data_IF_265239775227
#
_entry.id   IF_265239775227
#
_cell.length_a   1.000
_cell.length_b   1.000
_cell.length_c   1.000
_cell.angle_alpha   90.00
_cell.angle_beta   90.00
_cell.angle_gamma   90.00
#
_symmetry.space_group_name_H-M   'P 1'
#
loop_
_entity.id
_entity.type
_entity.pdbx_description
1 polymer ?
#
# COMPACT_ATOMS: atom_id res chain seq x y z
N UNK A 1 6.30 -20.26 -21.69
CA UNK A 1 4.99 -19.23 -20.73
C UNK A 1 5.80 -18.62 -19.89
N UNK A 2 5.81 -17.30 -19.99
CA UNK A 2 6.23 -16.65 -18.58
C UNK A 2 5.40 -16.70 -17.75
N UNK A 3 5.88 -17.17 -16.39
CA UNK A 3 4.87 -17.02 -14.97
C UNK A 3 4.78 -15.94 -14.27
N UNK A 4 3.55 -15.76 -14.16
CA UNK A 4 3.13 -14.39 -13.85
C UNK A 4 2.84 -14.54 -12.65
N UNK A 5 4.04 -13.43 -11.98
CA UNK A 5 4.05 -13.51 -10.41
C UNK A 5 2.84 -12.61 -9.77
N UNK A 6 2.70 -13.02 -8.51
CA UNK A 6 1.75 -12.28 -7.62
C UNK A 6 1.54 -10.71 -8.14
N UNK A 7 2.89 -10.09 -7.86
CA UNK A 7 3.41 -8.89 -7.91
C UNK A 7 3.20 -8.49 -8.80
N UNK A 8 3.61 -8.99 -9.98
CA UNK A 8 2.71 -8.68 -11.63
C UNK A 8 1.36 -8.43 -11.45
N UNK A 9 0.23 -9.47 -10.95
CA UNK A 9 -0.86 -9.14 -11.24
C UNK A 9 -1.64 -7.95 -10.25
N UNK A 10 -0.92 -7.77 -9.00
CA UNK A 10 -1.04 -6.82 -8.26
C UNK A 10 -1.03 -5.41 -8.86
N UNK A 11 0.10 -4.93 -9.66
CA UNK A 11 1.04 -3.67 -9.97
C UNK A 11 0.22 -2.83 -10.63
N UNK A 12 -1.05 -3.17 -11.71
CA UNK A 12 -1.83 -2.80 -11.89
C UNK A 12 -2.53 -1.23 -11.31
N UNK A 13 -3.38 -2.33 -10.24
CA UNK A 13 -4.13 -1.38 -9.21
C UNK A 13 -3.32 -0.97 -7.91
N UNK A 14 -1.64 -1.40 -7.39
CA UNK A 14 -1.15 -0.68 -6.82
C UNK A 14 -0.90 0.85 -7.22
N UNK A 15 -0.49 1.09 -8.82
CA UNK A 15 -0.56 2.38 -9.64
C UNK A 15 -1.68 2.95 -9.37
N UNK A 16 -2.44 2.54 -9.64
CA UNK A 16 -4.21 3.27 -9.39
C UNK A 16 -4.15 3.57 -8.08
N UNK A 17 -3.59 2.90 -6.75
CA UNK A 17 -4.18 3.37 -5.57
C UNK A 17 -3.22 4.22 -5.22
N UNK A 18 -1.83 4.08 -5.85
CA UNK A 18 -0.82 5.39 -5.85
C UNK A 18 -1.53 6.89 -6.70
N UNK A 19 -1.90 6.61 -7.65
CA UNK A 19 -2.75 8.02 -8.41
C UNK A 19 -3.88 8.64 -8.04
N UNK A 20 -4.42 7.57 -7.22
CA UNK A 20 -5.81 8.24 -6.30
C UNK A 20 -5.51 8.74 -4.74
N UNK A 21 -4.64 7.76 -4.20
CA UNK A 21 -4.15 8.67 -3.18
C UNK A 21 -3.04 9.99 -3.17
N UNK A 22 -2.75 10.34 -4.16
CA UNK A 22 -1.59 11.56 -4.72
C UNK A 22 -2.78 12.53 -4.41
N UNK A 23 -3.97 12.17 -5.75
CA UNK A 23 -5.16 13.37 -5.88
C UNK A 23 -5.47 13.53 -4.42
N UNK A 24 -5.56 11.81 -3.23
CA UNK A 24 -6.18 12.85 -1.74
C UNK A 24 -5.43 13.44 -1.50
N UNK A 25 -4.15 13.81 -1.44
CA UNK A 25 -3.29 14.63 -0.60
C UNK A 25 -3.12 15.83 -1.52
N UNK A 26 -3.03 16.08 -2.71
CA UNK A 26 -3.55 17.35 -2.98
C UNK A 26 -5.02 18.04 -3.11
N UNK A 27 -6.39 17.08 -3.20
CA UNK A 27 -7.37 17.50 -2.43
C UNK A 27 -7.02 18.46 -1.29
N UNK A 28 -6.70 17.82 -0.31
CA UNK A 28 -6.35 17.87 1.62
C UNK A 28 -5.40 19.02 1.24
N UNK A 29 -4.30 19.21 0.71
CA UNK A 29 -3.41 20.80 0.59
C UNK A 29 -4.58 21.93 0.00
N UNK A 30 -5.45 21.44 -1.00
CA UNK A 30 -6.18 22.72 -1.52
C UNK A 30 -7.62 22.95 -0.71
N UNK A 31 -7.61 22.40 -0.16
CA UNK A 31 -9.00 22.51 0.40
C UNK A 31 -8.80 23.82 1.47
N UNK A 32 -9.57 24.70 0.84
CA UNK A 32 -10.09 26.11 1.40
C UNK A 32 -10.91 26.35 2.45
N UNK A 33 -11.47 25.56 2.61
CA UNK A 33 -13.59 25.11 3.66
C UNK A 33 -14.05 26.61 3.08
N UNK A 34 -14.75 27.00 4.41
CA UNK A 34 -15.95 28.07 4.15
C UNK A 34 -14.95 29.36 4.69
N UNK A 35 -15.15 29.72 2.82
CA UNK A 35 -14.48 31.66 2.92
C UNK A 35 -15.37 32.23 3.54
N UNK A 36 -15.03 33.29 4.08
CA UNK A 36 -15.70 34.45 3.99
C UNK A 36 -15.25 35.75 3.48
N UNK A 37 -16.20 35.91 1.96
CA UNK A 37 -16.15 37.41 1.67
C UNK A 37 -16.77 38.51 2.11
N UNK A 38 -16.03 39.50 2.21
CA UNK A 38 -16.41 40.94 3.10
C UNK A 38 -16.32 41.56 1.98
N UNK A 39 -17.13 43.02 2.13
CA UNK A 39 -16.56 44.68 1.31
C UNK A 39 -15.35 45.29 2.18
N UNK A 40 -14.41 45.20 1.36
CA UNK A 40 -13.52 45.91 1.91
C UNK A 40 -13.67 47.79 2.58
N UNK A 41 -14.40 48.21 1.66
CA UNK A 41 -15.00 49.17 1.73
C UNK A 41 -15.81 49.57 2.75
N UNK A 42 -16.41 48.57 3.80
CA UNK A 42 -17.57 48.30 4.78
C UNK A 42 -16.07 48.51 5.75
N UNK A 43 -14.83 48.44 5.71
CA UNK A 43 -14.13 48.30 6.96
C UNK A 43 -13.42 50.18 6.86
N UNK A 44 -13.23 49.96 8.39
CA UNK A 44 -12.07 51.13 8.84
C UNK A 44 -11.20 51.49 8.02
N UNK A 45 -10.49 52.26 6.96
CA UNK A 45 -9.69 52.59 6.33
C UNK A 45 -8.50 52.37 6.89
N UNK A 46 -8.15 52.75 7.96
CA UNK A 46 -6.84 52.91 8.67
C UNK A 46 -6.37 51.22 9.67
N UNK A 47 -7.51 50.41 9.47
CA UNK A 47 -6.96 48.98 10.33
C UNK A 47 -6.12 48.09 8.63
N UNK A 48 -6.31 48.64 7.46
CA UNK A 48 -5.82 47.33 6.46
C UNK A 48 -4.86 48.23 6.03
N UNK A 49 -4.13 49.02 5.95
CA UNK A 49 -2.69 49.26 4.97
C UNK A 49 -3.29 49.72 3.60
N UNK A 50 -2.60 50.77 3.37
CA UNK A 50 -2.20 51.31 1.64
C UNK A 50 -2.63 50.52 0.72
N UNK A 51 -1.81 49.26 0.69
CA UNK A 51 -0.89 48.26 -0.22
C UNK A 51 -2.15 47.16 -0.85
N UNK A 52 -3.40 47.04 0.39
CA UNK A 52 -4.15 45.84 -0.10
C UNK A 52 -5.13 45.55 -1.55
N UNK A 53 -5.52 47.32 -1.85
CA UNK A 53 -6.19 47.31 -3.19
C UNK A 53 -5.29 47.34 -4.07
N UNK A 54 -4.08 46.73 -4.41
CA UNK A 54 -3.24 46.46 -5.58
C UNK A 54 -3.12 45.23 -6.10
N UNK A 55 -4.23 44.84 -7.22
CA UNK A 55 -3.98 43.17 -7.70
C UNK A 55 -2.78 42.29 -7.57
N UNK A 56 -3.49 41.63 -6.19
CA UNK A 56 -2.65 40.34 -6.46
C UNK A 56 -2.97 39.05 -5.91
N UNK A 57 -3.17 38.50 -6.82
CA UNK A 57 -4.35 37.18 -6.85
C UNK A 57 -3.20 36.56 -5.32
N UNK A 58 -2.05 36.49 -5.87
CA UNK A 58 -0.93 35.84 -4.80
C UNK A 58 -1.61 35.92 -3.25
N UNK A 59 -1.73 37.33 -2.97
CA UNK A 59 -1.77 37.89 -1.61
C UNK A 59 -3.66 37.79 -1.42
N UNK A 60 -4.40 37.66 -1.98
CA UNK A 60 -5.75 37.44 -2.05
C UNK A 60 -5.51 35.71 -1.88
N UNK A 61 -4.98 35.15 -2.94
CA UNK A 61 -5.31 33.22 -2.06
C UNK A 61 -4.38 32.90 -1.29
N UNK A 62 -3.64 34.14 -0.79
CA UNK A 62 -2.65 33.25 0.87
C UNK A 62 -4.04 34.31 2.11
N UNK A 63 -4.93 35.06 1.99
CA UNK A 63 -5.44 35.62 2.94
C UNK A 63 -6.40 34.48 2.55
N UNK A 64 -7.32 33.83 1.64
CA UNK A 64 -8.21 32.83 1.63
C UNK A 64 -7.77 31.97 2.49
N UNK A 65 -6.62 31.27 2.49
CA UNK A 65 -5.81 30.11 2.88
C UNK A 65 -5.24 30.24 4.32
N UNK A 66 -4.84 31.35 4.60
CA UNK A 66 -4.15 31.28 6.15
C UNK A 66 -5.64 32.18 7.06
N UNK A 67 -6.26 33.08 6.33
CA UNK A 67 -7.14 33.79 7.28
C UNK A 67 -8.40 33.33 6.58
N UNK A 68 -9.45 32.38 5.75
CA UNK A 68 -10.51 31.92 5.59
C UNK A 68 -11.78 33.43 5.10
N UNK A 69 -10.17 34.63 4.46
CA UNK A 69 -11.49 36.15 4.30
C UNK A 69 -11.01 36.20 3.02
N UNK A 70 -11.68 36.63 2.09
CA UNK A 70 -11.67 37.35 0.40
C UNK A 70 -12.15 38.42 0.50
N UNK A 71 -11.30 39.84 0.62
CA UNK A 71 -11.61 41.27 0.49
C UNK A 71 -12.28 41.50 -0.74
N UNK A 72 -13.16 41.80 -0.98
CA UNK A 72 -13.73 42.40 -2.14
C UNK A 72 -13.87 43.79 -2.15
N UNK A 73 -13.33 44.35 -3.13
CA UNK A 73 -13.71 45.92 -3.82
C UNK A 73 -14.87 45.86 -4.44
N UNK A 74 -15.92 46.82 -4.01
CA UNK A 74 -16.92 47.19 -4.37
C UNK A 74 -17.12 48.66 -4.82
N UNK A 75 -16.23 49.39 -4.84
CA UNK A 75 -15.90 50.69 -4.68
C UNK A 75 -16.86 50.87 -6.06
N UNK A 76 -17.71 52.07 -6.70
CA UNK A 76 -18.00 52.73 -7.69
C UNK A 76 -16.74 52.60 -8.87
N UNK A 77 -15.43 53.11 -8.91
CA UNK A 77 -14.53 52.95 -9.50
C UNK A 77 -14.06 52.35 -10.11
N UNK A 78 -14.08 50.92 -9.72
CA UNK A 78 -13.51 49.46 -10.49
C UNK A 78 -14.55 48.83 -11.14
N UNK A 79 -16.16 49.49 -11.30
CA UNK A 79 -17.12 48.36 -11.45
C UNK A 79 -17.67 48.63 -12.74
N UNK A 80 -17.42 48.30 -13.67
CA UNK A 80 -18.67 48.25 -15.07
C UNK A 80 -20.06 47.36 -14.62
N UNK A 81 -19.53 46.75 -13.81
CA UNK A 81 -20.57 45.48 -12.99
C UNK A 81 -20.34 45.64 -11.74
N UNK A 82 -21.15 46.84 -11.33
CA UNK A 82 -21.79 46.35 -9.81
C UNK A 82 -22.37 45.26 -9.55
N UNK A 83 -22.19 44.51 -8.97
CA UNK A 83 -22.71 43.27 -8.62
C UNK A 83 -23.27 43.53 -7.09
N UNK A 84 -24.80 43.26 -6.64
CA UNK A 84 -25.16 43.72 -5.35
C UNK A 84 -24.89 42.72 -4.17
N UNK A 85 -23.51 43.25 -3.90
CA UNK A 85 -22.99 41.96 -2.88
C UNK A 85 -23.33 42.67 -1.54
N UNK A 86 -24.14 42.17 -0.48
CA UNK A 86 -24.77 42.31 1.06
C UNK A 86 -22.99 42.32 1.70
N UNK A 87 -22.52 43.40 1.53
CA UNK A 87 -21.10 43.78 2.61
C UNK A 87 -20.33 42.27 3.21
N UNK A 88 -20.97 41.05 3.12
CA UNK A 88 -20.63 39.66 3.84
C UNK A 88 -22.04 38.51 2.67
N UNK A 89 -20.70 37.58 2.95
CA UNK A 89 -21.42 36.39 2.00
C UNK A 89 -20.69 35.82 2.56
N UNK A 90 -20.67 34.13 2.71
CA UNK A 90 -20.16 33.15 2.73
C UNK A 90 -19.90 31.93 1.84
N UNK A 91 -18.96 31.97 1.39
CA UNK A 91 -18.86 30.66 0.16
C UNK A 91 -18.32 29.24 0.61
N UNK A 92 -19.21 28.64 0.82
CA UNK A 92 -18.09 27.02 1.07
C UNK A 92 -17.81 26.75 -0.16
N UNK A 93 -16.42 25.94 0.14
CA UNK A 93 -15.53 25.76 -1.03
C UNK A 93 -15.04 24.32 -0.34
N UNK A 94 -15.74 23.73 0.59
CA UNK A 94 -15.35 22.44 0.97
C UNK A 94 -15.42 21.46 -0.28
N UNK A 95 -14.37 20.71 -0.42
CA UNK A 95 -14.35 19.51 -1.03
C UNK A 95 -14.78 17.80 -0.84
N UNK A 96 -15.32 17.84 0.66
CA UNK A 96 -15.82 15.95 1.33
C UNK A 96 -16.30 15.59 0.62
N UNK A 97 -17.60 15.87 -0.56
CA UNK A 97 -17.73 14.96 -1.20
C UNK A 97 -16.98 14.17 -2.74
N UNK A 98 -15.62 15.17 -2.89
CA UNK A 98 -14.72 14.81 -4.01
C UNK A 98 -13.41 13.93 -2.99
N UNK A 99 -13.32 14.46 -1.73
CA UNK A 99 -12.49 13.71 -0.56
C UNK A 99 -13.01 12.26 -1.29
N UNK A 100 -14.33 12.43 -0.09
CA UNK A 100 -14.82 10.62 0.02
C UNK A 100 -14.93 10.13 -1.15
N UNK A 101 -15.30 10.55 -2.19
CA UNK A 101 -15.44 9.61 -3.61
C UNK A 101 -14.21 9.08 -3.52
N UNK A 102 -13.15 9.86 -3.81
CA UNK A 102 -11.89 9.50 -3.76
C UNK A 102 -10.94 8.15 -3.00
N UNK A 103 -11.47 8.42 -1.43
CA UNK A 103 -11.01 7.33 -0.40
C UNK A 103 -11.71 6.31 -0.75
N UNK A 104 -13.39 6.29 -1.46
CA UNK A 104 -14.04 4.93 -1.81
C UNK A 104 -13.02 3.98 -3.07
N UNK A 105 -12.71 5.28 -3.88
CA UNK A 105 -11.47 4.60 -4.93
C UNK A 105 -10.73 3.95 -4.68
N UNK A 106 -10.13 4.53 -3.86
CA UNK A 106 -9.07 3.56 -3.11
C UNK A 106 -8.61 2.50 -2.94
N UNK A 107 -9.97 2.36 -1.56
CA UNK A 107 -10.50 1.40 -0.98
C UNK A 107 -11.12 0.17 -2.09
N UNK A 108 -11.71 0.41 -3.38
CA UNK A 108 -11.67 -0.20 -4.72
C UNK A 108 -10.84 -1.06 -5.29
N UNK A 109 -9.71 -0.04 -5.62
CA UNK A 109 -8.21 -0.54 -5.88
C UNK A 109 -7.71 -1.74 -5.12
N UNK A 110 -7.61 -1.26 -3.59
CA UNK A 110 -7.38 -2.27 -2.62
C UNK A 110 -7.89 -3.42 -2.80
N UNK A 111 -8.94 -3.71 -2.62
CA UNK A 111 -9.99 -4.45 -3.06
C UNK A 111 -9.61 -5.34 -3.98
N UNK A 112 -9.65 -4.82 -4.94
CA UNK A 112 -9.38 -5.55 -6.37
C UNK A 112 -8.02 -6.13 -6.39
N UNK A 113 -7.08 -5.65 -5.57
CA UNK A 113 -5.91 -6.11 -5.86
C UNK A 113 -5.84 -7.45 -4.96
N UNK A 114 -6.73 -7.34 -4.04
CA UNK A 114 -6.61 -8.73 -3.03
C UNK A 114 -7.55 -9.33 -3.56
N UNK A 115 -8.45 -9.55 -4.14
CA UNK A 115 -9.62 -10.16 -4.80
C UNK A 115 -8.67 -11.32 -6.34
N UNK A 116 -7.87 -10.12 -6.86
CA UNK A 116 -6.78 -10.41 -7.73
C UNK A 116 -5.78 -11.71 -7.54
N UNK A 117 -5.58 -12.31 -6.39
CA UNK A 117 -4.56 -12.35 -5.78
C UNK A 117 -5.18 -13.78 -4.94
N UNK A 118 -6.53 -13.50 -4.62
CA UNK A 118 -7.44 -14.58 -4.04
C UNK A 118 -7.60 -14.47 -2.58
N UNK A 119 -7.04 -13.10 -2.21
CA UNK A 119 -7.07 -12.84 -0.48
C UNK A 119 -8.42 -12.35 -0.57
N UNK A 120 -9.23 -12.80 0.40
CA UNK A 120 -10.20 -12.19 1.10
C UNK A 120 -10.13 -11.58 2.64
N UNK A 121 -10.96 -10.81 2.82
CA UNK A 121 -11.08 -10.19 3.97
C UNK A 121 -10.61 -11.26 5.52
N UNK A 122 -11.92 -12.42 5.66
CA UNK A 122 -11.44 -13.28 6.30
C UNK A 122 -9.93 -13.63 6.68
N UNK A 123 -8.85 -13.90 5.28
CA UNK A 123 -8.10 -14.30 5.76
C UNK A 123 -6.86 -13.15 6.23
N UNK A 124 -7.55 -12.20 5.99
CA UNK A 124 -6.93 -10.54 6.40
C UNK A 124 -7.17 -10.57 8.33
N UNK A 125 -7.83 -11.63 9.13
CA UNK A 125 -8.26 -11.60 9.63
C UNK A 125 -9.23 -10.67 10.51
N UNK A 126 -10.00 -9.79 9.34
CA UNK A 126 -11.35 -9.03 9.48
C UNK A 126 -12.76 -9.62 9.14
N UNK A 127 -13.29 -10.42 9.80
CA UNK A 127 -14.28 -11.25 9.66
C UNK A 127 -15.69 -10.47 9.35
N UNK A 128 -16.54 -10.19 8.43
CA UNK A 128 -17.57 -10.18 8.57
C UNK A 128 -18.61 -10.04 10.07
N UNK A 129 -18.61 -8.99 10.53
CA UNK A 129 -19.61 -9.02 11.74
C UNK A 129 -21.00 -10.26 12.01
N UNK A 130 -21.04 -10.98 10.40
CA UNK A 130 -22.63 -11.62 10.04
C UNK A 130 -22.46 -12.96 10.25
N UNK A 131 -21.00 -13.37 9.78
CA UNK A 131 -20.73 -14.27 8.55
C UNK A 131 -21.04 -15.97 9.85
N UNK A 132 -21.01 -16.68 9.56
CA UNK A 132 -21.38 -18.52 10.45
C UNK A 132 -19.81 -18.86 10.94
N UNK A 133 -19.31 -19.01 11.65
CA UNK A 133 -18.01 -20.11 11.99
C UNK A 133 -17.86 -21.29 10.05
N UNK A 134 -18.97 -21.63 10.27
CA UNK A 134 -18.52 -22.63 9.34
C UNK A 134 -18.70 -21.80 7.44
N UNK A 135 -18.98 -20.50 7.50
CA UNK A 135 -19.11 -19.70 6.30
C UNK A 135 -17.48 -19.30 6.30
N UNK A 136 -17.22 -18.84 7.45
CA UNK A 136 -15.49 -18.14 7.25
C UNK A 136 -15.07 -19.09 6.88
N UNK A 137 -14.99 -20.27 7.79
CA UNK A 137 -14.01 -21.46 7.61
C UNK A 137 -14.06 -21.66 5.34
N UNK A 138 -14.95 -22.11 5.00
CA UNK A 138 -15.29 -22.55 3.44
C UNK A 138 -14.66 -21.09 2.93
N UNK A 139 -14.81 -20.02 3.78
CA UNK A 139 -13.75 -18.41 2.93
C UNK A 139 -12.83 -18.64 2.85
N UNK A 140 -12.25 -19.18 4.06
CA UNK A 140 -10.21 -19.41 4.41
C UNK A 140 -10.10 -20.09 3.12
N UNK A 141 -10.85 -21.54 3.51
CA UNK A 141 -9.75 -22.83 2.41
C UNK A 141 -9.79 -22.22 0.93
N UNK A 142 -11.46 -21.54 0.54
CA UNK A 142 -11.21 -21.24 -1.29
C UNK A 142 -10.01 -20.49 -1.34
N UNK A 143 -10.22 -19.67 -0.46
CA UNK A 143 -8.55 -18.21 -0.60
C UNK A 143 -7.42 -18.78 -0.73
N UNK A 144 -6.99 -20.49 0.37
CA UNK A 144 -5.91 -20.98 0.53
C UNK A 144 -5.77 -21.74 -0.72
N UNK A 145 -7.03 -22.10 -1.24
CA UNK A 145 -7.20 -22.99 -2.44
C UNK A 145 -6.02 -22.48 -4.10
N UNK A 146 -7.03 -21.25 -3.87
CA UNK A 146 -6.63 -20.10 -5.37
C UNK A 146 -5.12 -20.07 -4.89
N UNK A 147 -4.15 -19.98 -3.55
CA UNK A 147 -2.84 -19.36 -3.67
C UNK A 147 -2.04 -20.91 -3.19
N UNK A 148 -2.56 -21.76 -2.81
CA UNK A 148 -1.74 -23.57 -2.73
C UNK A 148 -1.00 -23.52 -3.88
N UNK A 149 -1.37 -23.20 -5.30
CA UNK A 149 -0.73 -23.50 -6.73
C UNK A 149 1.19 -23.24 -6.15
N UNK A 150 1.03 -21.91 -6.01
CA UNK A 150 2.46 -21.25 -6.06
C UNK A 150 3.11 -21.88 -4.75
N UNK A 151 2.65 -22.22 -3.42
CA UNK A 151 3.10 -23.07 -2.49
C UNK A 151 3.72 -24.18 -2.81
N UNK A 152 2.96 -24.93 -3.24
CA UNK A 152 3.12 -25.47 -3.93
C UNK A 152 4.26 -26.21 -5.25
N UNK A 153 4.40 -25.10 -6.08
CA UNK A 153 5.68 -25.13 -7.06
C UNK A 153 6.46 -24.97 -6.05
N UNK A 154 6.54 -24.10 -5.17
CA UNK A 154 8.18 -23.56 -4.09
C UNK A 154 8.17 -24.71 -3.18
N UNK A 155 7.99 -25.46 -2.98
CA UNK A 155 7.91 -26.33 -1.67
C UNK A 155 8.30 -27.74 -2.49
N UNK A 156 7.34 -28.73 -3.50
CA UNK A 156 7.50 -29.42 -4.56
C UNK A 156 8.75 -29.57 -5.18
N UNK A 157 8.68 -28.50 -5.62
CA UNK A 157 9.60 -28.30 -7.09
C UNK A 157 10.76 -27.50 -6.94
N UNK A 158 10.82 -26.08 -6.39
CA UNK A 158 11.90 -25.17 -6.41
C UNK A 158 12.75 -25.66 -5.27
N UNK A 159 12.26 -26.05 -3.97
CA UNK A 159 12.55 -26.42 -2.13
C UNK A 159 13.54 -27.54 -2.65
N UNK A 160 13.27 -28.54 -3.11
CA UNK A 160 13.63 -30.20 -3.38
C UNK A 160 15.01 -29.68 -4.71
N UNK A 161 14.83 -28.91 -5.73
CA UNK A 161 15.91 -28.64 -6.56
C UNK A 161 17.54 -27.81 -5.65
N UNK A 162 16.63 -27.15 -5.39
CA UNK A 162 17.69 -26.37 -4.10
C UNK A 162 18.53 -27.12 -3.59
N UNK A 163 17.55 -27.94 -2.66
CA UNK A 163 18.38 -28.56 -1.94
C UNK A 163 19.37 -30.23 -2.27
N UNK A 164 18.61 -30.45 -3.23
CA UNK A 164 19.34 -31.09 -4.37
C UNK A 164 21.09 -30.57 -4.68
N UNK A 165 20.87 -29.93 -4.94
CA UNK A 165 21.75 -28.80 -5.88
C UNK A 165 23.13 -28.43 -4.84
N UNK A 166 22.93 -28.65 -3.66
CA UNK A 166 23.21 -28.08 -2.14
C UNK A 166 24.03 -29.18 -1.98
N UNK A 167 23.07 -30.24 -2.30
CA UNK A 167 23.76 -32.12 -1.81
C UNK A 167 24.75 -32.35 -2.70
N UNK A 168 24.66 -32.44 -4.05
CA UNK A 168 25.48 -32.67 -5.33
C UNK A 168 27.00 -31.43 -4.89
N UNK A 169 26.78 -30.28 -4.60
CA UNK A 169 28.05 -29.38 -4.17
C UNK A 169 28.34 -29.88 -3.51
N UNK A 170 27.91 -29.83 -2.41
CA UNK A 170 28.56 -30.45 -0.78
C UNK A 170 29.46 -32.00 -1.31
N UNK A 171 28.90 -32.61 -1.94
CA UNK A 171 29.42 -33.78 -2.18
C UNK A 171 30.61 -34.27 -3.64
N UNK A 172 30.71 -33.13 -3.94
CA UNK A 172 31.42 -33.01 -4.81
C UNK A 172 32.92 -31.85 -4.21
N UNK A 173 32.80 -31.11 -3.15
CA UNK A 173 33.26 -30.55 -2.28
C UNK A 173 34.47 -31.32 -1.44
N UNK A 174 33.44 -32.15 -0.52
CA UNK A 174 33.90 -32.97 0.46
C UNK A 174 34.43 -33.91 -0.25
N UNK A 175 34.64 -34.39 -1.67
CA UNK A 175 35.12 -35.74 -2.11
C UNK A 175 36.66 -35.71 -2.19
N UNK A 176 37.01 -34.63 -2.37
CA UNK A 176 38.42 -34.55 -2.09
C UNK A 176 38.99 -34.62 -0.98
N UNK A 177 38.54 -34.34 0.19
CA UNK A 177 38.67 -34.33 1.20
C UNK A 177 38.94 -36.23 2.10
N UNK A 178 40.09 -36.47 2.61
CA UNK A 178 40.32 -37.59 2.74
C UNK A 178 39.39 -38.16 4.32
N UNK A 179 39.31 -37.39 4.93
CA UNK A 179 37.73 -37.60 5.85
C UNK A 179 36.94 -36.19 6.26
N UNK A 180 35.73 -36.38 6.56
CA UNK A 180 34.81 -35.18 7.12
C UNK A 180 34.50 -35.88 8.17
N UNK A 181 34.82 -34.76 9.12
CA UNK A 181 34.12 -35.50 10.44
C UNK A 181 32.85 -34.15 10.95
N UNK A 182 31.49 -34.90 11.29
CA UNK A 182 30.43 -33.93 11.86
C UNK A 182 29.69 -34.00 13.25
N UNK A 183 29.73 -33.56 14.00
CA UNK A 183 29.28 -33.92 15.25
C UNK A 183 28.06 -33.12 15.09
N UNK A 184 27.06 -33.51 15.45
CA UNK A 184 25.36 -33.20 15.84
C UNK A 184 24.82 -33.61 16.80
N UNK A 185 24.11 -32.71 17.77
CA UNK A 185 23.38 -33.15 19.23
C UNK A 185 21.83 -33.51 18.88
N UNK A 186 21.81 -34.62 19.88
CA UNK A 186 20.52 -35.48 19.02
C UNK A 186 19.30 -34.33 20.21
N UNK A 187 18.45 -34.78 19.83
CA UNK A 187 17.47 -34.10 20.78
C UNK A 187 17.19 -34.63 22.46
N UNK A 188 18.34 -35.76 22.68
CA UNK A 188 17.91 -35.90 23.92
C UNK A 188 19.88 -35.76 24.69
N UNK A 189 19.98 -34.50 23.78
CA UNK A 189 21.75 -33.97 24.02
C UNK A 189 22.52 -34.59 24.18
N UNK A 190 22.42 -35.71 23.58
CA UNK A 190 23.40 -36.60 23.23
C UNK A 190 24.76 -36.41 21.80
N UNK A 191 25.86 -36.13 22.12
CA UNK A 191 26.53 -35.49 20.97
C UNK A 191 27.00 -36.85 19.89
N UNK A 192 26.95 -36.84 19.13
CA UNK A 192 26.96 -37.89 17.93
C UNK A 192 28.09 -37.45 17.23
N UNK A 193 29.24 -38.11 17.36
CA UNK A 193 30.55 -37.66 15.97
C UNK A 193 29.99 -38.72 14.73
N UNK A 194 30.06 -38.09 14.31
CA UNK A 194 30.42 -39.31 12.71
C UNK A 194 31.31 -38.84 11.90
N UNK A 195 31.82 -39.60 11.09
CA UNK A 195 33.12 -39.57 10.71
C UNK A 195 32.70 -40.26 9.27
N UNK A 196 33.00 -39.60 8.31
CA UNK A 196 32.96 -40.15 6.80
C UNK A 196 33.71 -40.23 5.65
N UNK A 197 34.21 -40.93 4.84
CA UNK A 197 34.91 -40.69 4.11
C UNK A 197 34.86 -40.41 2.87
N UNK A 198 35.65 -38.92 2.08
CA UNK A 198 35.18 -38.09 1.00
C UNK A 198 34.71 -39.21 -0.05
N UNK A 199 35.18 -40.20 -0.51
CA UNK A 199 35.32 -41.23 -1.89
C UNK A 199 34.08 -42.01 -1.55
N UNK A 200 33.25 -42.39 -0.12
CA UNK A 200 32.22 -42.71 -0.03
C UNK A 200 30.93 -42.29 -0.06
N UNK A 201 31.29 -40.50 -0.27
CA UNK A 201 30.16 -39.53 -0.22
C UNK A 201 30.13 -39.60 -1.49
N UNK A 202 31.08 -39.38 -2.73
CA UNK A 202 31.13 -39.56 -3.71
C UNK A 202 30.28 -40.71 -4.59
N UNK A 203 29.84 -42.10 -3.90
CA UNK A 203 29.46 -43.08 -4.41
C UNK A 203 28.46 -43.07 -4.19
N UNK A 204 27.36 -41.80 -3.11
CA UNK A 204 25.95 -42.34 -2.64
C UNK A 204 25.50 -41.41 -3.31
N UNK A 205 23.95 -42.06 -3.89
CA UNK A 205 23.12 -41.09 -4.32
C UNK A 205 22.23 -40.80 -3.26
N UNK A 206 22.06 -39.30 -3.43
CA UNK A 206 21.02 -38.93 -1.98
C UNK A 206 19.66 -38.21 -3.05
N UNK A 207 18.39 -38.77 -2.59
CA UNK A 207 17.23 -38.23 -2.85
C UNK A 207 16.60 -37.30 -2.27
N UNK A 208 16.20 -35.78 -2.26
CA UNK A 208 15.67 -34.74 -1.12
C UNK A 208 14.57 -34.90 -1.51
N UNK A 209 13.64 -34.93 -0.74
CA UNK A 209 12.02 -35.14 -0.63
C UNK A 209 11.80 -34.13 0.76
N UNK A 210 11.07 -32.80 0.02
CA UNK A 210 9.71 -31.79 0.32
C UNK A 210 8.91 -32.80 1.47
N UNK A 211 8.80 -32.52 2.84
CA UNK A 211 7.68 -33.27 3.73
C UNK A 211 7.13 -32.11 3.93
N UNK A 212 6.31 -31.32 3.84
CA UNK A 212 5.33 -30.14 4.35
C UNK A 212 4.49 -31.18 5.63
N UNK A 213 4.78 -30.70 7.03
CA UNK A 213 3.99 -31.38 7.91
C UNK A 213 2.57 -30.25 7.65
N UNK A 214 1.15 -31.20 7.57
CA UNK A 214 -0.11 -30.66 7.59
C UNK A 214 -0.02 -31.31 9.60
#
# INVERSE_FOLDING_TARGET
TRSTSLVDLMKAYQVGYNMVNNQIADILVDELGTIIMFDQNALPRHSMGEDWGKNNYAKAYTAMKDFSMLPLDTSITNTENATNFNHYQTLNMEQTGRLMSRIQLANYFKQQAFDAIGINPQRLGAPIGQETATGVTQALNQSYAQTEIYFTQHSDNLMPRVHQMRTDLAQYYNATKPSLRLSYTTSNAEKVNFTMEGTNLLLRDFNVFATTKT
#
